data_IF_191161381067
#
_entry.id   IF_191161381067
#
_cell.length_a   1.000
_cell.length_b   1.000
_cell.length_c   1.000
_cell.angle_alpha   90.00
_cell.angle_beta   90.00
_cell.angle_gamma   90.00
#
_symmetry.space_group_name_H-M   'P 1'
#
loop_
_entity.id
_entity.type
_entity.pdbx_description
1 polymer ?
#
# COMPACT_ATOMS: atom_id res chain seq x y z
N UNK A 1 13.09 -26.44 -15.30
CA UNK A 1 14.37 -25.50 -14.13
C UNK A 1 13.64 -25.73 -12.96
N UNK A 2 14.58 -26.11 -11.88
CA UNK A 2 14.22 -26.50 -10.69
C UNK A 2 14.09 -24.78 -10.12
N UNK A 3 12.83 -24.78 -8.96
CA UNK A 3 13.17 -23.45 -8.24
C UNK A 3 13.51 -23.60 -6.81
N UNK A 4 14.04 -24.81 -6.76
CA UNK A 4 14.25 -25.55 -5.18
C UNK A 4 15.64 -25.09 -4.91
N UNK A 5 15.92 -24.33 -4.04
CA UNK A 5 17.58 -24.20 -3.20
C UNK A 5 17.18 -24.22 -1.86
N UNK A 6 17.98 -24.77 -1.50
CA UNK A 6 18.77 -25.48 0.21
C UNK A 6 17.33 -25.70 0.55
N UNK A 7 16.61 -26.82 -0.04
CA UNK A 7 15.30 -27.27 0.69
C UNK A 7 13.95 -26.30 0.18
N UNK A 8 13.94 -25.27 -0.14
CA UNK A 8 13.42 -24.48 0.45
C UNK A 8 12.55 -24.17 -1.42
N UNK A 9 11.35 -24.19 -1.90
CA UNK A 9 10.94 -24.02 -2.93
C UNK A 9 10.35 -22.36 -2.96
N UNK A 10 10.88 -21.57 -4.03
CA UNK A 10 10.91 -20.09 -4.51
C UNK A 10 9.96 -20.35 -5.24
N UNK A 11 9.15 -21.18 -6.10
CA UNK A 11 8.56 -20.62 -6.94
C UNK A 11 7.43 -19.77 -7.18
N UNK A 12 6.86 -19.52 -5.92
CA UNK A 12 6.08 -18.42 -5.58
C UNK A 12 6.78 -16.32 -6.01
N UNK A 13 7.81 -16.99 -5.74
CA UNK A 13 8.83 -15.80 -5.21
C UNK A 13 9.80 -15.24 -6.84
N UNK A 14 9.97 -16.41 -7.54
CA UNK A 14 11.02 -16.57 -8.18
C UNK A 14 10.72 -17.33 -9.49
N UNK A 15 10.77 -16.46 -10.81
CA UNK A 15 10.81 -16.69 -12.03
C UNK A 15 12.18 -16.63 -12.39
N UNK A 16 13.14 -17.41 -13.17
CA UNK A 16 14.41 -17.28 -13.77
C UNK A 16 14.56 -16.48 -15.10
N UNK A 17 13.48 -16.82 -15.72
CA UNK A 17 13.59 -15.53 -17.28
C UNK A 17 13.47 -13.74 -16.66
N UNK A 18 12.40 -13.52 -15.63
CA UNK A 18 12.09 -12.41 -15.16
C UNK A 18 12.89 -12.23 -14.88
N UNK A 19 13.64 -12.47 -13.86
CA UNK A 19 15.05 -12.01 -13.13
C UNK A 19 15.84 -11.58 -13.52
N UNK A 20 16.61 -12.40 -14.79
CA UNK A 20 17.93 -12.26 -15.76
C UNK A 20 17.07 -11.19 -16.91
N UNK A 21 16.08 -11.08 -17.51
CA UNK A 21 15.84 -10.34 -17.90
C UNK A 21 15.27 -8.90 -18.06
N UNK A 22 15.24 -8.73 -16.43
CA UNK A 22 15.07 -7.61 -15.49
C UNK A 22 16.38 -6.91 -14.88
N UNK A 23 17.44 -7.56 -14.82
CA UNK A 23 18.69 -7.44 -14.09
C UNK A 23 19.66 -7.74 -15.43
N UNK A 24 20.37 -6.75 -15.95
CA UNK A 24 21.28 -6.62 -17.00
C UNK A 24 22.94 -7.40 -16.35
N UNK A 25 22.56 -6.61 -15.84
CA UNK A 25 23.96 -6.92 -15.03
C UNK A 25 24.27 -8.72 -14.23
N UNK A 26 23.22 -8.92 -14.36
CA UNK A 26 23.03 -10.74 -13.87
C UNK A 26 22.92 -11.03 -14.80
N UNK A 27 22.19 -10.73 -16.25
CA UNK A 27 22.20 -11.52 -17.71
C UNK A 27 24.11 -11.13 -18.39
N UNK A 28 24.28 -10.50 -17.74
CA UNK A 28 25.53 -10.19 -18.38
C UNK A 28 26.49 -11.62 -17.86
N UNK A 29 26.23 -11.42 -16.13
CA UNK A 29 27.24 -12.35 -15.33
C UNK A 29 27.00 -14.38 -16.06
N UNK A 30 25.06 -14.36 -15.60
CA UNK A 30 24.94 -15.88 -15.75
C UNK A 30 24.36 -16.31 -17.02
N UNK A 31 24.13 -15.49 -17.89
CA UNK A 31 23.46 -15.61 -19.39
C UNK A 31 21.79 -16.30 -19.17
N UNK A 32 21.67 -17.52 -19.51
CA UNK A 32 21.11 -18.68 -19.07
C UNK A 32 21.15 -19.33 -18.00
N UNK A 33 22.13 -19.33 -17.22
CA UNK A 33 22.03 -20.18 -16.32
C UNK A 33 20.94 -19.61 -14.94
N UNK A 34 20.08 -20.55 -15.17
CA UNK A 34 18.71 -20.53 -13.91
C UNK A 34 19.09 -20.86 -12.76
N UNK A 35 20.28 -21.89 -12.44
CA UNK A 35 20.57 -22.34 -11.26
C UNK A 35 21.75 -21.66 -10.55
N UNK A 36 22.54 -20.74 -11.18
CA UNK A 36 23.38 -19.62 -11.09
C UNK A 36 22.20 -18.39 -10.33
N UNK A 37 21.26 -17.66 -11.33
CA UNK A 37 20.49 -16.93 -10.87
C UNK A 37 19.56 -17.65 -9.60
N UNK A 38 19.11 -18.55 -9.32
CA UNK A 38 18.13 -18.68 -8.35
C UNK A 38 18.97 -18.16 -7.05
N UNK A 39 20.42 -19.25 -7.02
CA UNK A 39 21.67 -19.21 -5.98
C UNK A 39 21.95 -17.75 -5.49
N UNK A 40 21.80 -16.83 -6.82
CA UNK A 40 22.32 -15.66 -6.83
C UNK A 40 20.94 -14.53 -5.96
N UNK A 41 19.82 -14.79 -6.64
CA UNK A 41 18.78 -14.59 -5.61
C UNK A 41 18.31 -14.76 -4.05
N UNK A 42 18.72 -16.04 -3.62
CA UNK A 42 18.20 -16.53 -2.23
C UNK A 42 19.53 -15.71 -1.15
N UNK A 43 20.96 -15.75 -2.13
CA UNK A 43 22.02 -15.70 -1.54
C UNK A 43 22.19 -13.96 -0.95
N UNK A 44 21.71 -13.25 -2.02
CA UNK A 44 22.20 -12.21 -2.15
C UNK A 44 20.70 -10.88 -2.36
N UNK A 45 20.20 -11.03 -3.86
CA UNK A 45 18.78 -10.69 -4.43
C UNK A 45 17.85 -10.31 -3.50
N UNK A 46 17.59 -11.15 -2.88
CA UNK A 46 16.75 -10.64 -1.54
C UNK A 46 17.12 -9.78 -0.56
N UNK A 47 18.06 -9.38 0.13
CA UNK A 47 18.46 -8.55 1.10
C UNK A 47 18.78 -7.68 0.28
N UNK A 48 19.16 -7.27 -1.46
CA UNK A 48 19.22 -6.11 -2.19
C UNK A 48 17.98 -5.49 -2.48
N UNK A 49 16.89 -6.59 -2.06
CA UNK A 49 15.64 -6.11 -2.70
C UNK A 49 14.74 -6.31 -4.21
N UNK A 50 16.00 -6.72 -4.47
CA UNK A 50 15.51 -7.61 -5.84
C UNK A 50 14.42 -8.27 -6.37
N UNK A 51 13.38 -7.32 -7.20
CA UNK A 51 12.07 -8.13 -7.50
C UNK A 51 12.61 -9.60 -9.09
N UNK A 52 12.55 -10.86 -8.44
CA UNK A 52 12.85 -11.94 -9.11
C UNK A 52 11.60 -12.35 -9.59
N UNK A 53 10.20 -11.89 -9.68
CA UNK A 53 8.96 -12.66 -10.16
C UNK A 53 7.70 -11.51 -10.25
N UNK A 54 6.75 -11.85 -11.47
CA UNK A 54 5.46 -11.01 -11.38
C UNK A 54 4.56 -10.65 -10.12
N UNK A 55 4.43 -11.87 -9.37
CA UNK A 55 3.66 -12.07 -8.45
C UNK A 55 4.06 -11.77 -6.89
N UNK A 56 5.51 -11.51 -7.02
CA UNK A 56 5.91 -10.60 -5.48
C UNK A 56 7.28 -9.74 -5.85
N UNK A 57 6.84 -9.12 -4.70
CA UNK A 57 8.06 -7.56 -4.88
C UNK A 57 8.10 -7.28 -3.38
N UNK A 58 9.31 -7.60 -2.53
CA UNK A 58 9.45 -7.92 -1.38
C UNK A 58 9.40 -5.93 -1.11
N UNK A 59 9.29 -5.29 -1.43
CA UNK A 59 9.33 -3.82 -1.14
C UNK A 59 8.07 -3.64 -1.21
N UNK A 60 7.26 -4.20 -2.01
CA UNK A 60 5.66 -3.70 -2.26
C UNK A 60 5.56 -4.42 -0.80
N UNK A 61 5.23 -5.42 -0.49
CA UNK A 61 4.98 -6.72 0.39
C UNK A 61 5.04 -5.92 2.20
N UNK A 62 6.83 -5.84 2.07
CA UNK A 62 6.87 -4.78 3.17
C UNK A 62 5.98 -3.70 3.80
N UNK A 63 5.82 -2.77 2.35
CA UNK A 63 5.07 -1.45 2.38
C UNK A 63 3.75 -1.85 2.59
N UNK A 64 3.15 -2.84 2.61
CA UNK A 64 1.82 -3.28 2.53
C UNK A 64 1.26 -3.56 3.51
N UNK A 65 2.41 -4.20 4.37
CA UNK A 65 1.94 -4.55 6.23
C UNK A 65 2.81 -4.05 7.26
N UNK A 66 2.08 -3.10 7.61
CA UNK A 66 2.67 -2.79 8.95
C UNK A 66 3.06 -3.58 10.17
N UNK A 67 1.95 -4.43 9.84
CA UNK A 67 2.10 -5.71 11.54
C UNK A 67 3.53 -6.41 10.72
N UNK A 68 3.83 -6.98 9.60
CA UNK A 68 5.36 -7.17 9.34
C UNK A 68 6.22 -6.34 9.42
N UNK A 69 5.82 -4.89 9.86
CA UNK A 69 7.13 -4.09 9.74
C UNK A 69 8.20 -3.97 11.28
N UNK A 70 6.72 -3.92 12.04
CA UNK A 70 7.18 -4.06 13.64
C UNK A 70 8.29 -5.45 13.95
N UNK A 71 7.55 -6.50 13.21
CA UNK A 71 8.60 -7.57 13.72
C UNK A 71 9.31 -8.08 12.70
N UNK A 72 9.67 -7.23 11.58
CA UNK A 72 10.59 -7.75 10.95
C UNK A 72 11.57 -6.52 10.56
N UNK A 73 11.40 -5.33 10.52
CA UNK A 73 12.31 -4.12 10.50
C UNK A 73 12.63 -4.01 8.63
N UNK A 74 13.95 -4.50 8.56
CA UNK A 74 14.09 -3.91 7.16
C UNK A 74 14.67 -5.44 6.68
N UNK A 75 14.79 -6.28 7.42
CA UNK A 75 15.10 -7.85 7.08
C UNK A 75 14.59 -8.33 5.85
N UNK A 76 15.07 -8.35 4.70
CA UNK A 76 13.91 -8.69 3.51
C UNK A 76 13.22 -10.22 3.57
N UNK A 77 14.74 -10.88 4.03
CA UNK A 77 14.54 -12.52 4.01
C UNK A 77 13.38 -12.78 4.99
N UNK A 78 13.17 -12.34 6.08
CA UNK A 78 11.77 -12.68 6.68
C UNK A 78 10.92 -12.36 6.03
N UNK A 79 10.55 -11.57 5.50
CA UNK A 79 9.71 -10.69 4.63
C UNK A 79 9.23 -11.99 3.26
N UNK A 80 10.19 -12.18 3.07
CA UNK A 80 10.11 -13.84 1.76
C UNK A 80 9.66 -14.94 2.63
N UNK A 81 10.50 -15.14 3.86
CA UNK A 81 9.93 -16.39 4.10
C UNK A 81 8.90 -16.13 5.10
N UNK A 82 7.91 -15.57 5.44
CA UNK A 82 6.68 -15.44 6.09
C UNK A 82 5.58 -15.27 4.90
N UNK A 83 6.14 -14.92 3.51
CA UNK A 83 5.41 -15.22 2.05
C UNK A 83 4.99 -16.25 1.88
N UNK A 84 5.99 -17.12 1.90
CA UNK A 84 6.25 -18.57 1.49
C UNK A 84 5.55 -19.40 2.37
N UNK A 85 5.53 -19.50 3.63
CA UNK A 85 5.15 -19.85 4.84
C UNK A 85 3.49 -19.91 5.21
N UNK A 86 3.42 -18.61 5.03
CA UNK A 86 1.86 -18.14 5.62
C UNK A 86 1.07 -17.23 4.69
N UNK A 87 1.81 -15.99 4.42
CA UNK A 87 1.61 -15.21 3.43
C UNK A 87 0.41 -15.26 2.49
N UNK A 88 0.90 -16.28 1.46
CA UNK A 88 0.30 -16.86 0.72
C UNK A 88 -1.25 -17.24 1.13
N UNK A 89 -1.17 -18.54 2.09
CA UNK A 89 -1.83 -18.94 2.06
C UNK A 89 -3.42 -17.80 3.00
N UNK A 90 -3.20 -16.74 3.69
CA UNK A 90 -3.16 -15.50 4.15
C UNK A 90 -3.85 -14.47 3.70
N UNK A 91 -3.71 -14.99 2.21
CA UNK A 91 -4.30 -13.74 0.78
C UNK A 91 -3.56 -12.83 0.54
N UNK A 92 -2.15 -12.70 1.53
CA UNK A 92 -1.22 -11.33 1.24
C UNK A 92 -0.99 -10.93 -0.42
N UNK A 93 -1.09 -9.51 -0.31
CA UNK A 93 -1.17 -9.13 -1.71
C UNK A 93 0.51 -8.57 -1.73
N UNK A 94 0.89 -9.00 -2.78
CA UNK A 94 2.75 -8.95 -2.87
C UNK A 94 3.08 -8.11 -4.13
N UNK A 95 2.52 -8.18 -5.09
CA UNK A 95 2.61 -7.61 -6.37
C UNK A 95 2.05 -6.40 -6.90
N UNK A 96 1.51 -5.52 -5.88
CA UNK A 96 0.78 -4.01 -5.94
C UNK A 96 0.87 -3.19 -4.53
N UNK A 97 0.57 -2.19 -4.76
CA UNK A 97 0.04 -1.78 -3.21
C UNK A 97 -1.63 -1.64 -2.87
N UNK A 98 -1.67 -2.16 -2.32
CA UNK A 98 -3.11 -2.50 -1.78
C UNK A 98 -3.45 -0.90 -0.99
N UNK A 99 -4.61 -0.91 -1.54
CA UNK A 99 -5.53 0.85 -1.45
C UNK A 99 -5.59 0.68 0.12
N UNK A 100 -5.36 1.72 0.90
CA UNK A 100 -5.63 2.16 2.40
C UNK A 100 -6.34 3.49 2.49
N UNK A 101 -6.79 4.17 2.92
CA UNK A 101 -6.85 5.66 3.05
C UNK A 101 -7.72 6.07 2.01
N UNK A 102 -7.81 7.18 1.61
CA UNK A 102 -8.83 7.55 0.21
C UNK A 102 -8.17 7.35 -0.89
N UNK A 103 -8.93 7.16 -2.18
CA UNK A 103 -8.17 7.14 -3.05
C UNK A 103 -9.15 6.88 -4.03
N UNK A 104 -9.47 7.71 -5.14
CA UNK A 104 -10.01 7.59 -6.31
C UNK A 104 -10.79 6.34 -6.82
N UNK A 105 -11.75 5.96 -7.40
CA UNK A 105 -11.96 5.03 -7.96
C UNK A 105 -12.65 5.78 -9.64
N UNK A 106 -12.64 4.71 -10.00
CA UNK A 106 -13.02 4.51 -11.59
C UNK A 106 -14.57 4.90 -11.88
N UNK A 107 -15.17 5.44 -10.75
CA UNK A 107 -16.26 6.37 -10.87
C UNK A 107 -15.84 7.91 -11.37
N UNK A 108 -14.24 7.92 -10.61
CA UNK A 108 -13.93 9.51 -10.61
C UNK A 108 -14.60 10.38 -8.97
N UNK A 109 -15.02 9.16 -8.36
CA UNK A 109 -15.69 9.51 -6.80
C UNK A 109 -14.22 9.08 -5.94
N UNK A 110 -13.96 9.71 -4.57
CA UNK A 110 -13.25 9.22 -3.69
C UNK A 110 -13.65 8.95 -2.68
N UNK A 111 -13.47 7.53 -2.62
CA UNK A 111 -13.96 6.59 -1.00
C UNK A 111 -12.56 6.43 -0.39
N UNK A 112 -13.07 6.14 1.07
CA UNK A 112 -11.87 5.63 1.88
C UNK A 112 -12.08 4.00 2.05
N UNK A 113 -10.35 3.23 1.92
CA UNK A 113 -10.33 2.31 1.57
C UNK A 113 -9.59 1.78 2.78
N UNK A 114 -10.27 0.38 2.84
CA UNK A 114 -9.25 -0.33 3.93
C UNK A 114 -9.11 -2.21 3.28
N UNK A 115 -7.89 -1.93 3.29
CA UNK A 115 -7.35 -3.19 2.54
C UNK A 115 -8.17 -3.84 1.11
N UNK A 116 -7.97 -2.78 0.49
CA UNK A 116 -8.68 -2.55 -0.82
C UNK A 116 -10.05 -2.62 -0.93
N UNK A 117 -10.70 -2.76 -0.35
CA UNK A 117 -12.00 -2.36 0.16
C UNK A 117 -12.84 -0.76 1.18
N UNK A 118 -13.69 -0.41 0.15
CA UNK A 118 -14.51 0.51 0.45
C UNK A 118 -14.92 0.50 1.98
N UNK A 119 -14.09 1.01 3.16
CA UNK A 119 -14.60 0.74 4.57
C UNK A 119 -15.79 1.89 4.96
N UNK A 120 -16.61 1.27 4.27
CA UNK A 120 -18.32 1.69 4.70
C UNK A 120 -18.58 2.20 6.75
N UNK A 121 -17.54 1.52 7.44
CA UNK A 121 -17.78 1.87 8.69
C UNK A 121 -17.10 3.25 8.81
N UNK A 122 -16.00 3.29 8.45
CA UNK A 122 -15.20 4.94 8.94
C UNK A 122 -16.14 6.27 8.25
N UNK A 123 -16.02 6.45 9.22
CA UNK A 123 -16.80 8.63 9.63
C UNK A 123 -15.69 9.07 10.19
N UNK A 124 -15.16 10.29 9.38
CA UNK A 124 -14.05 10.10 10.08
C UNK A 124 -13.11 11.89 9.16
N UNK A 125 -12.18 12.12 9.64
CA UNK A 125 -11.29 13.06 8.83
C UNK A 125 -10.05 12.20 8.34
N UNK A 126 -10.04 12.29 6.73
CA UNK A 126 -8.46 11.88 6.04
C UNK A 126 -8.02 12.43 5.32
N UNK A 127 -6.30 12.19 5.45
CA UNK A 127 -5.55 12.82 4.54
C UNK A 127 -5.55 12.37 3.16
N UNK A 128 -5.68 13.35 2.03
CA UNK A 128 -5.21 13.02 0.84
C UNK A 128 -4.74 14.27 0.21
N UNK A 129 -3.32 13.97 -0.36
CA UNK A 129 -3.00 15.14 -1.20
C UNK A 129 -2.64 15.70 -0.32
N UNK A 130 -2.21 15.66 0.68
CA UNK A 130 -2.08 16.83 1.73
C UNK A 130 -3.45 17.91 1.87
N UNK A 131 -4.35 17.41 2.12
CA UNK A 131 -5.54 18.21 2.37
C UNK A 131 -6.10 17.09 2.75
N UNK A 132 -7.27 17.44 4.00
CA UNK A 132 -8.16 16.84 4.81
C UNK A 132 -8.92 16.97 4.56
N UNK A 133 -9.95 16.04 4.27
CA UNK A 133 -10.80 15.80 3.82
C UNK A 133 -12.00 14.91 4.82
N UNK A 134 -13.63 15.00 4.81
CA UNK A 134 -14.46 14.88 5.40
C UNK A 134 -15.01 13.51 4.78
N UNK A 135 -15.32 12.44 5.62
CA UNK A 135 -15.68 11.14 5.06
C UNK A 135 -16.69 11.14 5.88
N UNK A 136 -17.40 10.32 5.52
CA UNK A 136 -19.24 9.94 5.53
C UNK A 136 -19.19 8.73 5.34
N UNK A 137 -19.10 7.04 6.30
CA UNK A 137 -19.44 5.52 5.49
C UNK A 137 -18.79 5.50 4.41
N UNK A 138 -17.46 6.18 4.62
CA UNK A 138 -16.42 5.50 3.49
C UNK A 138 -16.41 6.26 2.03
N UNK A 139 -17.65 7.21 2.01
CA UNK A 139 -17.39 8.17 0.91
C UNK A 139 -16.95 9.83 1.70
N UNK A 140 -16.03 9.95 0.49
CA UNK A 140 -15.17 11.44 0.83
C UNK A 140 -17.10 12.02 0.24
N UNK A 141 -16.98 13.01 1.42
CA UNK A 141 -17.98 14.50 1.20
C UNK A 141 -17.18 14.73 -0.05
N UNK A 142 -18.75 15.70 -0.48
CA UNK A 142 -18.19 16.78 -1.64
C UNK A 142 -19.35 17.70 -1.14
N UNK A 143 -19.61 17.80 0.09
CA UNK A 143 -20.35 19.22 0.60
C UNK A 143 -19.46 20.44 0.77
N UNK A 144 -20.44 21.80 0.79
CA UNK A 144 -19.35 23.03 0.89
C UNK A 144 -20.34 23.54 1.88
N UNK A 145 -19.39 23.87 3.30
CA UNK A 145 -20.23 24.41 4.35
C UNK A 145 -19.85 23.67 5.28
N UNK A 146 -20.58 24.45 6.35
CA UNK A 146 -20.54 24.21 8.25
C UNK A 146 -20.59 22.52 8.36
N UNK A 147 -20.38 21.34 9.00
CA UNK A 147 -20.22 20.36 9.54
C UNK A 147 -19.91 20.28 10.92
N UNK A 148 -20.88 19.83 11.93
CA UNK A 148 -20.25 19.57 13.00
C UNK A 148 -19.74 17.72 13.37
N UNK A 149 -18.29 17.56 13.76
CA UNK A 149 -17.71 16.28 14.12
C UNK A 149 -17.28 16.38 15.28
N UNK A 150 -17.69 15.53 16.34
CA UNK A 150 -16.90 14.99 17.49
C UNK A 150 -16.68 17.10 18.25
N UNK A 151 -17.96 17.41 18.45
CA UNK A 151 -18.44 18.69 19.19
C UNK A 151 -17.73 20.04 18.67
N UNK A 152 -16.61 19.68 16.81
CA UNK A 152 -16.23 20.75 16.41
C UNK A 152 -16.33 21.08 15.03
N UNK A 153 -17.08 22.37 14.72
CA UNK A 153 -17.22 23.15 13.65
C UNK A 153 -16.25 23.11 12.68
N UNK A 154 -16.39 22.53 11.23
CA UNK A 154 -15.45 22.42 10.39
C UNK A 154 -16.19 23.58 9.49
N UNK A 155 -15.53 24.28 8.29
CA UNK A 155 -15.76 24.76 7.37
C UNK A 155 -15.01 23.81 6.05
N UNK A 156 -16.31 23.06 5.42
CA UNK A 156 -15.60 22.92 4.61
C UNK A 156 -15.82 22.92 2.96
N UNK A 157 -14.82 23.11 1.96
CA UNK A 157 -15.37 23.35 0.93
C UNK A 157 -14.85 21.94 -0.25
N UNK A 158 -15.93 21.75 -0.91
CA UNK A 158 -16.06 20.07 -2.03
C UNK A 158 -15.43 19.30 -1.05
N UNK A 159 -15.70 18.73 0.41
CA UNK A 159 -15.15 17.88 1.32
C UNK A 159 -13.78 18.70 2.29
N UNK A 160 -13.17 19.23 1.63
CA UNK A 160 -12.04 19.43 2.12
C UNK A 160 -12.41 20.39 3.55
N UNK A 161 -11.12 20.17 4.17
CA UNK A 161 -11.48 21.39 5.19
C UNK A 161 -10.66 22.40 4.73
N UNK A 162 -10.95 23.62 4.92
CA UNK A 162 -10.58 24.97 4.96
C UNK A 162 -9.51 25.24 5.69
N UNK A 163 -8.38 25.30 5.41
CA UNK A 163 -7.44 25.44 6.36
C UNK A 163 -6.95 27.01 6.57
N UNK A 164 -7.46 28.12 5.58
CA UNK A 164 -7.17 28.91 5.23
C UNK A 164 -7.89 30.75 6.10
N UNK A 165 -8.85 29.61 6.61
CA UNK A 165 -9.81 30.56 7.42
C UNK A 165 -10.26 29.87 8.82
N UNK A 166 -9.35 31.26 10.09
CA UNK A 166 -10.05 30.41 11.31
C UNK A 166 -10.74 31.91 12.09
N UNK A 167 -11.96 31.95 12.40
CA UNK A 167 -13.07 32.52 12.68
C UNK A 167 -14.08 32.62 12.84
N UNK A 168 -15.51 33.42 13.00
CA UNK A 168 -16.60 33.21 12.62
C UNK A 168 -17.38 33.19 11.37
N UNK A 169 -18.14 32.07 11.23
CA UNK A 169 -18.61 31.85 10.17
C UNK A 169 -20.09 31.76 10.22
N UNK A 170 -21.38 32.46 9.18
CA UNK A 170 -22.43 32.83 9.60
C UNK A 170 -23.37 31.34 8.43
N UNK A 171 -23.80 30.69 9.27
CA UNK A 171 -24.49 29.50 8.71
C UNK A 171 -26.11 29.25 9.12
N UNK A 172 -26.86 29.34 8.28
CA UNK A 172 -28.43 29.54 8.89
C UNK A 172 -28.92 30.09 9.96
N UNK A 173 -28.08 31.74 9.41
CA UNK A 173 -28.35 32.85 10.55
C UNK A 173 -28.16 32.88 12.19
N UNK A 174 -27.12 32.02 12.21
CA UNK A 174 -26.06 31.77 13.53
C UNK A 174 -24.76 31.36 12.78
N UNK A 175 -23.69 32.23 14.02
CA UNK A 175 -22.48 32.16 13.96
C UNK A 175 -21.84 30.86 14.99
N UNK A 176 -20.68 30.62 13.76
CA UNK A 176 -19.99 29.62 14.19
C UNK A 176 -18.81 29.90 14.16
N UNK A 177 -17.79 29.20 14.99
CA UNK A 177 -16.17 29.68 15.28
C UNK A 177 -16.17 28.04 14.30
N UNK A 178 -14.68 28.52 13.31
CA UNK A 178 -14.66 27.25 12.77
C UNK A 178 -12.76 27.40 12.51
#
# INVERSE_FOLDING_TARGET
TSTIYKGVDYAPVFDAKYYLNRYSDLKSAFGNDYAAALKHFVDYGIGEGRRASESFDVTLYKANYPDLQELFGDDNTKYVDHYLDYGINEGRCANRRILNGISVASDGKKYYYKNDQVDTSYTGFAAYQGKKYYVLGGTVSNYTGLTLYEGTWYDLNAGAVNTQYTGLVKYNGNWYYV
#
